data_IF_792080588344
#
_entry.id   IF_792080588344
#
_cell.length_a   1.000
_cell.length_b   1.000
_cell.length_c   1.000
_cell.angle_alpha   90.00
_cell.angle_beta   90.00
_cell.angle_gamma   90.00
#
_symmetry.space_group_name_H-M   'P 1'
#
loop_
_entity.id
_entity.type
_entity.pdbx_description
1 polymer ?
#
# COMPACT_ATOMS: atom_id res chain seq x y z
N UNK A 1 24.85 4.43 -6.35
CA UNK A 1 23.77 3.75 -6.16
C UNK A 1 22.40 4.42 -5.80
N UNK A 2 21.90 3.68 -7.23
CA UNK A 2 20.06 3.89 -6.55
C UNK A 2 19.66 2.85 -6.54
N UNK A 3 18.70 3.20 -5.57
CA UNK A 3 17.85 1.35 -4.96
C UNK A 3 16.64 1.47 -6.09
N UNK A 4 16.31 0.50 -7.19
CA UNK A 4 15.45 0.08 -7.65
C UNK A 4 14.06 0.09 -7.02
N UNK A 5 13.45 0.51 -6.94
CA UNK A 5 12.38 0.28 -6.42
C UNK A 5 11.24 -0.61 -7.06
N UNK A 6 11.73 -0.55 -8.09
CA UNK A 6 10.29 -1.11 -9.58
C UNK A 6 10.36 -2.76 -9.32
N UNK A 7 11.81 -3.05 -9.17
CA UNK A 7 11.55 -4.41 -8.78
C UNK A 7 10.59 -4.86 -7.34
N UNK A 8 10.60 -4.29 -6.41
CA UNK A 8 9.94 -4.68 -5.37
C UNK A 8 8.27 -4.41 -5.77
N UNK A 9 7.93 -3.48 -6.27
CA UNK A 9 6.83 -3.17 -6.53
C UNK A 9 6.30 -4.02 -7.46
N UNK A 10 6.22 -4.45 -8.71
CA UNK A 10 6.25 -5.98 -9.20
C UNK A 10 5.75 -7.15 -8.65
N UNK A 11 6.80 -7.44 -7.24
CA UNK A 11 6.72 -8.88 -6.80
C UNK A 11 5.28 -9.08 -6.26
N UNK A 12 5.08 -7.78 -5.52
CA UNK A 12 3.72 -7.86 -4.46
C UNK A 12 2.61 -7.42 -5.27
N UNK A 13 2.21 -6.70 -6.47
CA UNK A 13 1.16 -5.59 -7.30
C UNK A 13 1.18 -6.03 -8.49
N UNK A 14 0.83 -6.56 -8.97
CA UNK A 14 0.36 -7.40 -10.25
C UNK A 14 0.16 -5.61 -11.16
N UNK A 15 0.64 -5.58 -12.27
CA UNK A 15 0.68 -4.01 -12.77
C UNK A 15 -1.10 -3.94 -13.70
N UNK A 16 -2.29 -5.10 -13.92
CA UNK A 16 -2.89 -5.38 -13.90
C UNK A 16 -3.65 -4.41 -13.39
N UNK A 17 -3.54 -4.16 -11.47
CA UNK A 17 -4.25 -4.51 -10.67
C UNK A 17 -3.92 -2.98 -9.90
N UNK A 18 -4.88 -1.83 -9.97
CA UNK A 18 -5.06 -0.55 -9.86
C UNK A 18 -4.96 -0.52 -7.78
N UNK A 19 -4.52 -0.05 -7.37
CA UNK A 19 -4.71 0.33 -5.86
C UNK A 19 -4.31 1.83 -5.49
N UNK A 20 -5.00 2.31 -4.85
CA UNK A 20 -5.13 3.70 -3.93
C UNK A 20 -4.34 3.40 -2.36
N UNK A 21 -2.79 4.06 -2.08
CA UNK A 21 -2.73 3.68 -0.60
C UNK A 21 -2.91 4.94 0.12
N UNK A 22 -3.38 5.34 0.75
CA UNK A 22 -3.42 6.40 1.66
C UNK A 22 -2.61 6.48 3.28
N UNK A 23 -1.06 6.83 3.19
CA UNK A 23 -0.19 6.33 4.51
C UNK A 23 -0.22 7.73 5.19
N UNK A 24 -1.64 7.69 5.99
CA UNK A 24 -1.84 8.67 7.27
C UNK A 24 -0.86 8.42 8.44
N UNK A 25 -0.73 9.23 9.35
CA UNK A 25 -0.12 9.38 10.19
C UNK A 25 -1.25 8.66 11.42
N UNK A 26 -2.20 8.47 11.47
CA UNK A 26 -2.94 7.58 12.16
C UNK A 26 -3.48 6.45 12.02
N UNK A 27 -3.81 6.39 10.40
CA UNK A 27 -4.80 5.24 9.77
C UNK A 27 -3.92 5.29 8.48
N UNK A 28 -4.06 3.62 7.88
CA UNK A 28 -3.57 3.28 6.83
C UNK A 28 -4.92 3.36 6.09
N UNK A 29 -4.96 3.57 4.82
CA UNK A 29 -6.37 3.41 4.12
C UNK A 29 -5.77 2.55 2.51
N UNK A 30 -6.59 1.30 2.15
CA UNK A 30 -6.58 1.10 1.14
C UNK A 30 -7.77 0.74 0.40
N UNK A 31 -7.42 1.38 -1.25
CA UNK A 31 -8.71 1.72 -1.92
C UNK A 31 -8.59 0.82 -3.24
N UNK A 32 -9.70 -0.31 -3.72
CA UNK A 32 -9.74 -0.55 -4.92
C UNK A 32 -11.26 0.08 -5.42
N UNK A 33 -10.33 0.56 -6.85
CA UNK A 33 -11.21 0.80 -7.94
C UNK A 33 -12.77 -0.24 -7.98
N UNK A 34 -13.78 0.46 -7.86
CA UNK A 34 -15.19 -0.43 -7.95
C UNK A 34 -15.30 -0.99 -6.99
N UNK A 35 -14.31 -1.20 -5.97
CA UNK A 35 -15.07 -1.93 -4.58
C UNK A 35 -14.82 -0.55 -3.38
N UNK A 36 -14.18 0.31 -3.33
CA UNK A 36 -14.05 1.24 -2.27
C UNK A 36 -12.74 1.23 -1.34
N UNK A 37 -13.20 1.82 0.41
CA UNK A 37 -12.00 1.51 1.10
C UNK A 37 -12.16 0.10 1.81
N UNK A 38 -11.29 -0.85 1.20
CA UNK A 38 -11.06 -2.16 1.54
C UNK A 38 -10.15 -2.70 3.05
N UNK A 39 -9.52 -1.46 3.30
CA UNK A 39 -8.59 -1.71 4.74
C UNK A 39 -8.13 -0.36 5.29
N UNK A 40 -8.72 -0.24 6.55
CA UNK A 40 -8.55 1.12 7.49
C UNK A 40 -8.02 0.65 8.82
N UNK A 41 -6.97 0.42 8.68
CA UNK A 41 -5.98 0.10 10.25
C UNK A 41 -5.28 1.42 10.73
N UNK A 42 -5.16 1.24 11.84
CA UNK A 42 -4.25 2.23 12.50
C UNK A 42 -2.57 1.99 11.70
N UNK A 43 -2.21 2.85 11.68
CA UNK A 43 -0.95 3.44 11.20
C UNK A 43 0.47 2.94 12.33
N UNK A 44 0.37 1.61 12.88
CA UNK A 44 1.15 1.22 13.76
C UNK A 44 2.06 0.43 13.08
N UNK A 45 3.45 -0.46 14.09
CA UNK A 45 4.50 -1.37 13.57
C UNK A 45 4.87 -1.70 15.48
N UNK A 46 4.44 -2.77 16.12
CA UNK A 46 4.89 -3.25 16.74
C UNK A 46 6.80 -3.63 16.67
N UNK A 47 7.61 -3.18 17.15
CA UNK A 47 8.94 -3.36 17.48
C UNK A 47 9.78 -4.38 18.80
N UNK A 48 11.13 -4.84 18.23
CA UNK A 48 11.30 -5.67 19.40
C UNK A 48 13.37 -5.45 19.82
#
# INVERSE_FOLDING_TARGET
MAFDFRQYTAKFVPASRKVGIDLGTANTLVMVPGEGIVINEPSVVAVS
#
